data_IF_528720566752
#
_entry.id   IF_528720566752
#
_cell.length_a   1.000
_cell.length_b   1.000
_cell.length_c   1.000
_cell.angle_alpha   90.00
_cell.angle_beta   90.00
_cell.angle_gamma   90.00
#
_symmetry.space_group_name_H-M   'P 1'
#
loop_
_entity.id
_entity.type
_entity.pdbx_description
1 polymer ?
#
# COMPACT_ATOMS: atom_id res chain seq x y z
N UNK A 1 13.40 -3.53 -24.00
CA UNK A 1 13.28 -4.77 -23.12
C UNK A 1 13.04 -4.58 -21.69
N UNK A 2 11.95 -4.59 -21.16
CA UNK A 2 11.58 -4.03 -20.01
C UNK A 2 11.32 -5.06 -18.29
N UNK A 3 11.77 -4.26 -17.55
CA UNK A 3 11.84 -4.56 -16.56
C UNK A 3 10.27 -5.86 -16.38
N UNK A 4 9.28 -5.71 -16.41
CA UNK A 4 8.74 -6.58 -17.02
C UNK A 4 8.79 -7.90 -17.41
N UNK A 5 9.59 -8.25 -18.38
CA UNK A 5 10.22 -9.74 -19.23
C UNK A 5 11.03 -10.19 -18.12
N UNK A 6 12.21 -9.43 -17.44
CA UNK A 6 12.83 -9.77 -16.72
C UNK A 6 11.97 -10.70 -15.41
N UNK A 7 11.15 -9.78 -15.27
CA UNK A 7 10.36 -10.10 -13.75
C UNK A 7 9.79 -11.84 -14.39
N UNK A 8 9.23 -11.69 -15.59
CA UNK A 8 8.28 -12.93 -15.95
C UNK A 8 9.14 -13.90 -16.08
N UNK A 9 10.57 -13.93 -16.24
CA UNK A 9 11.64 -14.68 -16.29
C UNK A 9 12.34 -14.98 -15.11
N UNK A 10 12.11 -14.40 -13.84
CA UNK A 10 12.33 -14.64 -12.68
C UNK A 10 11.18 -15.38 -12.02
N UNK A 11 11.55 -16.56 -12.48
CA UNK A 11 11.07 -17.60 -11.24
C UNK A 11 11.57 -17.83 -9.80
N UNK A 12 10.95 -17.98 -8.91
CA UNK A 12 11.82 -18.72 -7.76
C UNK A 12 12.91 -19.15 -7.53
N UNK A 13 12.93 -20.14 -8.52
CA UNK A 13 14.08 -21.09 -9.12
C UNK A 13 15.59 -20.03 -9.52
N UNK A 14 14.89 -19.11 -10.52
CA UNK A 14 15.99 -18.00 -11.27
C UNK A 14 16.41 -16.68 -9.92
N UNK A 15 15.67 -16.65 -9.29
CA UNK A 15 15.91 -15.87 -7.86
C UNK A 15 17.26 -16.61 -6.86
N UNK A 16 17.12 -17.61 -6.63
CA UNK A 16 18.18 -18.64 -6.19
C UNK A 16 19.35 -18.40 -7.14
N UNK A 17 19.67 -18.78 -8.54
CA UNK A 17 20.57 -19.05 -9.57
C UNK A 17 21.10 -17.70 -9.68
N UNK A 18 20.49 -16.10 -9.43
CA UNK A 18 20.59 -15.07 -9.90
C UNK A 18 21.33 -14.24 -8.35
N UNK A 19 20.84 -14.65 -7.63
CA UNK A 19 21.56 -14.22 -6.07
C UNK A 19 23.00 -15.32 -5.65
N UNK A 20 23.28 -16.04 -6.43
CA UNK A 20 24.98 -16.55 -6.16
C UNK A 20 25.75 -15.87 -7.11
N UNK A 21 25.74 -14.90 -8.14
CA UNK A 21 26.16 -14.34 -8.88
C UNK A 21 25.93 -12.60 -8.09
N UNK A 22 25.60 -12.15 -7.84
CA UNK A 22 25.28 -10.51 -7.38
C UNK A 22 26.05 -10.07 -5.62
N UNK A 23 27.04 -9.28 -5.89
CA UNK A 23 27.68 -9.40 -4.46
C UNK A 23 26.80 -8.30 -3.46
N UNK A 24 25.79 -7.74 -4.00
CA UNK A 24 24.39 -6.89 -3.28
C UNK A 24 22.89 -6.93 -3.58
N UNK A 25 22.51 -8.67 -3.34
CA UNK A 25 20.88 -8.68 -4.24
C UNK A 25 20.17 -7.82 -3.32
N UNK A 26 20.44 -7.41 -2.12
CA UNK A 26 19.37 -6.43 -1.63
C UNK A 26 19.30 -5.34 -2.28
N UNK A 27 20.20 -4.55 -2.46
CA UNK A 27 20.49 -3.40 -3.03
C UNK A 27 19.71 -3.33 -4.43
N UNK A 28 19.45 -4.80 -5.77
CA UNK A 28 19.10 -4.40 -6.25
C UNK A 28 17.54 -4.66 -6.26
N UNK A 29 17.34 -5.31 -5.48
CA UNK A 29 15.28 -5.82 -5.03
C UNK A 29 14.96 -4.71 -4.54
N UNK A 30 15.76 -3.55 -3.56
CA UNK A 30 15.11 -2.15 -3.63
C UNK A 30 14.86 -1.82 -4.85
N UNK A 31 15.83 -1.62 -5.93
CA UNK A 31 15.32 -0.97 -7.25
C UNK A 31 13.96 -1.40 -8.10
N UNK A 32 14.51 -2.82 -7.96
CA UNK A 32 12.86 -3.34 -8.70
C UNK A 32 11.63 -3.20 -8.09
N UNK A 33 11.63 -2.93 -6.98
CA UNK A 33 10.27 -2.50 -5.83
C UNK A 33 10.37 -1.07 -6.69
N UNK A 34 11.12 -0.03 -6.59
CA UNK A 34 11.03 1.09 -6.52
C UNK A 34 10.20 1.63 -7.93
N UNK A 35 10.66 0.50 -9.31
CA UNK A 35 10.44 0.71 -10.91
C UNK A 35 9.25 -0.34 -10.71
N UNK A 36 8.72 -1.11 -9.99
CA UNK A 36 7.59 -1.57 -9.58
C UNK A 36 6.24 -0.44 -8.87
N UNK A 37 7.04 -0.02 -7.86
CA UNK A 37 6.23 1.35 -6.61
C UNK A 37 6.01 2.01 -8.32
N UNK A 38 6.30 3.09 -9.11
CA UNK A 38 6.31 3.84 -10.34
C UNK A 38 5.16 3.34 -11.25
N UNK A 39 5.91 1.61 -11.65
CA UNK A 39 4.75 1.35 -12.58
C UNK A 39 3.17 0.80 -11.55
N UNK A 40 2.84 0.69 -10.94
CA UNK A 40 1.56 0.84 -10.05
C UNK A 40 1.04 1.99 -10.00
N UNK A 41 2.00 3.33 -9.75
CA UNK A 41 1.22 4.31 -9.86
C UNK A 41 0.80 4.62 -11.20
N UNK A 42 1.73 4.66 -11.84
CA UNK A 42 1.17 5.01 -13.12
C UNK A 42 -0.06 3.99 -13.68
N UNK A 43 0.33 2.76 -13.37
CA UNK A 43 -1.36 1.88 -13.87
C UNK A 43 -2.43 2.38 -12.72
N UNK A 44 -2.45 2.69 -11.90
CA UNK A 44 -3.75 3.57 -11.34
C UNK A 44 -3.97 4.80 -11.85
N UNK A 45 -3.45 5.92 -12.10
CA UNK A 45 -3.98 7.11 -12.79
C UNK A 45 -4.48 6.18 -14.25
N UNK A 46 -3.88 5.46 -14.74
CA UNK A 46 -4.60 4.56 -16.09
C UNK A 46 -5.68 4.21 -15.54
N UNK A 47 -6.08 2.98 -14.87
CA UNK A 47 -7.07 2.43 -14.62
C UNK A 47 -8.49 3.88 -14.11
N UNK A 48 -7.68 4.83 -13.54
CA UNK A 48 -8.63 5.45 -12.49
C UNK A 48 -9.24 6.73 -14.17
N UNK A 49 -8.33 6.81 -15.16
CA UNK A 49 -8.85 7.41 -16.26
C UNK A 49 -9.59 6.59 -17.24
N UNK A 50 -9.76 5.40 -17.23
CA UNK A 50 -11.10 4.26 -18.19
C UNK A 50 -11.84 4.56 -17.33
N UNK A 51 -11.99 4.06 -15.79
CA UNK A 51 -12.96 4.28 -15.01
C UNK A 51 -13.87 5.72 -14.88
N UNK A 52 -13.14 6.66 -15.11
CA UNK A 52 -13.83 7.80 -15.36
C UNK A 52 -14.47 8.39 -16.87
N UNK A 53 -13.61 7.57 -17.84
CA UNK A 53 -14.47 7.18 -18.96
C UNK A 53 -15.15 6.36 -19.67
N UNK A 54 -15.48 5.81 -18.29
CA UNK A 54 -16.83 4.73 -18.17
C UNK A 54 -17.66 5.41 -17.49
N UNK A 55 -17.67 6.02 -16.60
CA UNK A 55 -18.95 7.21 -15.88
C UNK A 55 -19.14 8.21 -16.57
N UNK A 56 -18.41 8.55 -17.77
CA UNK A 56 -18.64 9.53 -18.46
C UNK A 56 -19.41 9.54 -19.41
N UNK A 57 -19.53 7.87 -20.05
CA UNK A 57 -20.88 7.12 -20.76
C UNK A 57 -21.80 6.50 -20.07
N UNK A 58 -21.58 6.35 -18.94
CA UNK A 58 -22.89 6.10 -18.27
C UNK A 58 -23.91 7.06 -18.42
N UNK A 59 -22.93 8.35 -17.53
CA UNK A 59 -23.74 9.85 -17.87
C UNK A 59 -24.37 10.09 -18.70
N UNK A 60 -23.65 9.81 -20.29
CA UNK A 60 -24.28 10.61 -21.06
C UNK A 60 -25.41 8.99 -21.96
N UNK A 61 -25.42 8.19 -21.31
CA UNK A 61 -26.86 7.43 -21.03
C UNK A 61 -27.76 7.32 -20.69
N UNK A 62 -27.62 8.51 -19.22
CA UNK A 62 -28.99 8.79 -18.30
C UNK A 62 -29.08 10.12 -19.37
N UNK A 63 -28.50 11.05 -19.97
CA UNK A 63 -29.29 12.19 -20.32
C UNK A 63 -29.81 12.05 -21.69
N UNK A 64 -29.39 10.95 -22.35
CA UNK A 64 -30.32 10.24 -23.57
C UNK A 64 -31.34 9.95 -23.05
N UNK A 65 -31.31 9.06 -21.91
CA UNK A 65 -32.59 8.36 -21.70
C UNK A 65 -33.40 9.76 -21.13
N UNK A 66 -33.29 10.59 -20.24
CA UNK A 66 -34.07 11.75 -20.14
C UNK A 66 -34.25 13.01 -21.65
N UNK A 67 -33.58 13.09 -22.43
CA UNK A 67 -34.01 13.48 -23.95
C UNK A 67 -35.26 12.87 -24.02
N UNK A 68 -35.07 11.61 -24.52
CA UNK A 68 -35.69 10.48 -25.07
C UNK A 68 -37.09 11.06 -24.37
N UNK A 69 -36.90 10.74 -22.76
CA UNK A 69 -38.42 10.97 -21.98
C UNK A 69 -38.98 12.54 -22.47
N UNK A 70 -38.44 13.34 -22.66
CA UNK A 70 -38.88 14.70 -22.89
C UNK A 70 -39.35 15.05 -24.13
N UNK A 71 -38.75 14.23 -25.64
CA UNK A 71 -39.48 14.21 -26.81
C UNK A 71 -40.62 13.11 -26.66
N UNK A 72 -40.87 12.12 -25.92
CA UNK A 72 -42.11 11.98 -25.65
C UNK A 72 -43.34 12.36 -24.62
N UNK A 73 -43.00 13.29 -23.74
CA UNK A 73 -43.73 14.12 -23.37
C UNK A 73 -44.51 15.10 -24.16
N UNK A 74 -43.29 15.36 -24.95
CA UNK A 74 -43.88 17.03 -26.31
C UNK A 74 -44.67 15.72 -27.10
N UNK A 75 -44.44 14.87 -27.60
CA UNK A 75 -45.35 14.30 -28.58
C UNK A 75 -46.94 13.85 -28.00
N UNK A 76 -46.60 13.68 -26.77
CA UNK A 76 -48.46 13.05 -26.11
C UNK A 76 -49.03 14.65 -25.82
N UNK A 77 -47.98 15.84 -25.80
CA UNK A 77 -49.02 16.88 -25.82
C UNK A 77 -49.40 17.14 -27.25
N UNK A 78 -48.20 17.54 -28.17
CA UNK A 78 -49.12 17.33 -29.29
C UNK A 78 -49.79 16.73 -29.70
N UNK A 79 -49.97 15.45 -29.42
CA UNK A 79 -51.43 14.37 -29.86
C UNK A 79 -52.70 15.44 -29.49
N UNK A 80 -52.29 15.79 -27.76
CA UNK A 80 -53.38 15.89 -27.17
C UNK A 80 -53.93 17.52 -27.39
N UNK A 81 -53.24 18.22 -27.76
CA UNK A 81 -53.60 19.41 -29.18
C UNK A 81 -54.35 19.00 -30.54
N UNK A 82 -54.25 17.85 -31.07
CA UNK A 82 -54.95 17.41 -31.93
C UNK A 82 -53.92 17.52 -33.18
N UNK A 83 -52.59 17.88 -32.99
CA UNK A 83 -51.32 18.43 -33.90
C UNK A 83 -50.39 16.88 -34.32
N UNK A 84 -51.00 16.20 -34.92
CA UNK A 84 -50.41 15.02 -35.34
C UNK A 84 -49.06 14.97 -35.85
N UNK A 85 -49.45 15.80 -36.91
CA UNK A 85 -47.35 16.31 -37.61
C UNK A 85 -46.45 16.34 -36.98
N UNK A 86 -46.91 17.67 -35.87
CA UNK A 86 -46.06 17.71 -34.88
C UNK A 86 -45.14 16.62 -34.19
N UNK A 87 -46.61 15.68 -33.45
CA UNK A 87 -46.34 14.60 -32.63
C UNK A 87 -45.47 13.11 -33.75
N UNK A 88 -45.42 13.21 -34.85
CA UNK A 88 -44.58 12.70 -35.49
C UNK A 88 -43.65 13.06 -35.74
N UNK A 89 -43.45 13.72 -35.66
CA UNK A 89 -41.75 14.52 -35.88
C UNK A 89 -41.10 14.63 -34.57
N UNK A 90 -41.72 14.89 -33.18
CA UNK A 90 -41.22 14.28 -32.07
C UNK A 90 -40.87 12.72 -31.55
N UNK A 91 -41.80 11.81 -32.19
CA UNK A 91 -41.46 10.64 -31.93
C UNK A 91 -40.41 10.08 -32.97
N UNK A 92 -40.17 10.57 -34.46
CA UNK A 92 -39.20 10.74 -35.02
C UNK A 92 -37.36 11.06 -34.66
N UNK A 93 -37.77 12.39 -33.73
CA UNK A 93 -36.75 12.64 -33.04
C UNK A 93 -36.14 11.92 -31.57
N UNK A 94 -37.02 10.89 -31.15
CA UNK A 94 -36.80 10.23 -30.13
C UNK A 94 -36.74 8.95 -30.53
N UNK A 95 -36.72 8.49 -31.86
CA UNK A 95 -36.49 7.44 -31.77
C UNK A 95 -34.68 7.34 -32.62
N UNK A 96 -34.32 8.82 -33.14
CA UNK A 96 -33.08 8.49 -33.58
C UNK A 96 -31.91 9.13 -31.91
N UNK A 97 -32.53 9.49 -30.98
CA UNK A 97 -31.86 9.22 -29.76
C UNK A 97 -32.18 7.92 -28.96
N UNK A 98 -32.89 7.24 -29.58
CA UNK A 98 -33.08 5.95 -28.83
C UNK A 98 -31.96 4.74 -29.72
N UNK A 99 -31.58 4.77 -31.07
CA UNK A 99 -30.21 4.62 -31.62
C UNK A 99 -28.98 5.02 -31.28
N UNK A 100 -28.81 6.49 -31.09
CA UNK A 100 -27.34 6.69 -30.51
C UNK A 100 -27.33 6.51 -29.50
N UNK A 101 -28.67 5.90 -27.90
CA UNK A 101 -28.38 5.63 -27.08
C UNK A 101 -27.78 4.38 -26.82
N UNK A 102 -28.64 3.06 -28.04
CA UNK A 102 -27.79 2.05 -27.70
C UNK A 102 -26.14 2.02 -28.36
N UNK A 103 -26.02 3.09 -29.30
CA UNK A 103 -24.51 2.66 -29.75
C UNK A 103 -23.66 3.34 -28.41
N UNK A 104 -24.04 4.45 -27.96
CA UNK A 104 -23.53 4.25 -26.41
C UNK A 104 -23.78 3.56 -25.42
N UNK A 105 -24.50 2.86 -25.08
CA UNK A 105 -24.56 1.81 -24.04
C UNK A 105 -23.84 0.34 -24.42
N UNK A 106 -23.52 0.39 -25.72
CA UNK A 106 -22.54 -0.39 -26.55
C UNK A 106 -21.01 -0.37 -26.06
N UNK A 107 -20.46 0.84 -26.31
CA UNK A 107 -19.58 1.58 -26.13
C UNK A 107 -19.17 1.94 -24.54
N UNK A 108 -19.78 2.25 -23.57
CA UNK A 108 -20.57 2.06 -22.07
C UNK A 108 -20.07 0.60 -21.90
N UNK A 109 -20.96 -0.73 -21.89
CA UNK A 109 -20.37 -1.87 -21.95
C UNK A 109 -18.81 -2.53 -22.16
N UNK A 110 -18.66 -2.26 -23.49
CA UNK A 110 -17.14 -2.16 -23.51
C UNK A 110 -16.32 -1.55 -22.86
N UNK A 111 -16.38 0.00 -22.20
CA UNK A 111 -15.49 0.36 -21.53
C UNK A 111 -15.21 -0.05 -19.98
N UNK A 112 -16.51 -0.72 -19.67
CA UNK A 112 -16.83 -1.12 -18.33
C UNK A 112 -15.85 -2.68 -18.13
N UNK A 113 -15.94 -3.52 -19.64
CA UNK A 113 -15.26 -4.79 -18.90
C UNK A 113 -13.79 -4.31 -19.01
N UNK A 114 -13.33 -3.32 -20.03
CA UNK A 114 -11.98 -3.06 -19.75
C UNK A 114 -11.80 -2.38 -18.36
N UNK A 115 -12.32 -1.47 -17.89
CA UNK A 115 -12.52 -1.11 -16.78
C UNK A 115 -11.95 -1.95 -15.38
N UNK A 116 -12.66 -2.68 -15.83
CA UNK A 116 -12.75 -4.29 -14.74
C UNK A 116 -11.48 -5.27 -15.04
N UNK A 117 -11.08 -5.11 -16.25
CA UNK A 117 -10.20 -6.22 -16.25
C UNK A 117 -8.64 -5.42 -15.97
N UNK A 118 -8.35 -4.12 -16.00
CA UNK A 118 -7.16 -3.27 -16.00
C UNK A 118 -7.15 -2.99 -14.41
N UNK A 119 -8.36 -3.20 -13.48
CA UNK A 119 -8.35 -2.90 -12.30
C UNK A 119 -8.16 -4.50 -11.70
N UNK A 120 -8.79 -5.36 -11.92
CA UNK A 120 -7.92 -6.70 -11.99
C UNK A 120 -6.18 -6.73 -11.97
N UNK A 121 -6.05 -6.45 -13.31
CA UNK A 121 -4.35 -6.66 -13.73
C UNK A 121 -3.71 -5.43 -12.48
N UNK A 122 -4.26 -4.39 -12.18
CA UNK A 122 -3.41 -3.54 -10.63
C UNK A 122 -3.74 -4.58 -9.23
N UNK A 123 -4.82 -5.07 -9.43
CA UNK A 123 -4.78 -5.85 -7.89
C UNK A 123 -3.52 -7.27 -7.90
N UNK A 124 -3.53 -7.67 -9.47
CA UNK A 124 -2.39 -8.53 -9.60
C UNK A 124 -1.14 -8.04 -9.19
N UNK A 125 -1.11 -7.03 -9.79
CA UNK A 125 0.34 -6.23 -9.71
C UNK A 125 0.47 -5.89 -8.39
N UNK A 126 -0.43 -5.40 -7.45
CA UNK A 126 0.34 -5.04 -5.92
C UNK A 126 0.31 -6.30 -4.79
N UNK A 127 -0.59 -7.54 -5.28
CA UNK A 127 -0.56 -8.76 -4.50
C UNK A 127 1.49 -9.16 -4.97
N UNK A 128 1.62 -9.02 -6.30
CA UNK A 128 3.39 -9.44 -6.81
C UNK A 128 3.98 -8.56 -5.94
N UNK A 129 3.91 -7.29 -6.05
CA UNK A 129 4.71 -6.38 -5.11
C UNK A 129 4.79 -6.63 -3.74
N UNK A 130 3.77 -7.05 -3.28
CA UNK A 130 3.48 -7.57 -1.89
C UNK A 130 4.58 -8.52 -1.38
N UNK A 131 4.54 -9.39 -2.41
CA UNK A 131 5.21 -10.83 -2.08
C UNK A 131 7.35 -10.41 -2.31
N UNK A 132 7.30 -9.54 -3.71
CA UNK A 132 8.59 -9.58 -3.62
C UNK A 132 9.04 -8.47 -2.26
N UNK A 133 8.15 -7.21 -1.80
CA UNK A 133 8.68 -7.02 -0.65
C UNK A 133 8.58 -7.71 0.69
N UNK A 134 8.18 -9.05 0.76
CA UNK A 134 8.29 -10.25 1.62
C UNK A 134 9.55 -10.84 1.43
N UNK A 135 9.86 -10.85 0.39
CA UNK A 135 10.59 -11.71 0.08
C UNK A 135 12.33 -10.83 0.15
N UNK A 136 12.48 -9.86 -0.23
CA UNK A 136 13.38 -8.48 0.02
C UNK A 136 13.54 -8.88 1.58
N UNK A 137 12.63 -9.10 2.38
CA UNK A 137 12.78 -9.03 4.34
C UNK A 137 13.37 -9.80 4.66
N UNK A 138 13.30 -10.75 3.73
CA UNK A 138 13.61 -11.99 4.27
C UNK A 138 15.03 -12.31 3.84
N UNK A 139 15.35 -12.07 2.47
CA UNK A 139 17.10 -12.01 2.09
C UNK A 139 17.68 -11.20 2.93
N UNK A 140 17.09 -9.45 3.09
CA UNK A 140 18.23 -8.73 4.20
C UNK A 140 18.29 -9.72 5.27
N UNK A 141 17.38 -10.13 6.08
CA UNK A 141 17.94 -10.44 7.40
C UNK A 141 18.65 -11.63 6.98
N UNK A 142 18.66 -12.70 6.30
CA UNK A 142 19.63 -13.69 5.96
C UNK A 142 20.55 -12.98 5.47
N UNK A 143 21.33 -12.18 4.36
CA UNK A 143 22.29 -11.39 4.58
C UNK A 143 22.72 -10.76 5.60
N UNK A 144 22.29 -10.00 7.08
CA UNK A 144 22.85 -9.70 7.85
C UNK A 144 23.29 -10.52 8.53
N UNK A 145 22.66 -11.99 9.05
CA UNK A 145 22.84 -13.00 9.48
C UNK A 145 24.50 -13.54 8.95
N UNK A 146 23.98 -14.09 8.20
CA UNK A 146 25.44 -14.74 7.05
C UNK A 146 26.78 -13.28 7.54
N UNK A 147 26.86 -12.09 7.47
CA UNK A 147 27.56 -11.12 7.66
C UNK A 147 27.88 -11.06 8.95
N UNK A 148 26.86 -10.68 9.91
CA UNK A 148 27.20 -11.31 11.10
C UNK A 148 28.12 -12.74 11.53
N UNK A 149 27.73 -13.63 11.04
CA UNK A 149 28.82 -15.13 11.10
C UNK A 149 29.92 -15.05 10.34
N UNK A 150 29.93 -14.31 9.28
CA UNK A 150 31.27 -13.96 8.62
C UNK A 150 32.61 -13.34 9.65
N UNK A 151 31.51 -11.81 10.35
CA UNK A 151 32.14 -10.98 10.99
C UNK A 151 33.17 -11.96 12.45
N UNK A 152 32.07 -12.44 12.69
CA UNK A 152 32.81 -13.37 14.27
C UNK A 152 33.01 -14.20 13.79
N UNK A 153 33.74 -15.06 12.52
CA UNK A 153 34.40 -16.00 12.48
C UNK A 153 35.95 -15.32 11.45
N UNK A 154 35.69 -14.20 11.44
CA UNK A 154 37.01 -13.61 10.81
C UNK A 154 37.50 -12.37 11.87
N UNK A 155 36.51 -12.23 12.91
CA UNK A 155 37.25 -11.63 14.36
C UNK A 155 37.96 -12.73 15.46
N UNK A 156 38.31 -13.75 14.80
CA UNK A 156 38.89 -14.91 15.34
C UNK A 156 38.54 -15.40 16.66
N UNK A 157 37.08 -15.80 16.73
CA UNK A 157 36.82 -16.53 17.78
C UNK A 157 36.93 -17.92 17.49
N UNK A 158 38.14 -18.21 16.19
CA UNK A 158 38.68 -19.60 16.11
C UNK A 158 39.58 -20.19 16.48
N UNK A 159 40.38 -19.23 17.47
CA UNK A 159 41.66 -19.08 17.86
C UNK A 159 41.92 -19.77 19.21
N UNK A 160 40.84 -19.59 20.01
CA UNK A 160 41.11 -19.99 21.28
C UNK A 160 40.34 -21.06 22.01
N UNK A 161 39.80 -21.64 21.29
CA UNK A 161 39.61 -23.14 21.89
C UNK A 161 40.92 -24.13 22.32
N UNK A 162 41.98 -23.62 22.17
CA UNK A 162 43.41 -24.06 23.00
C UNK A 162 43.21 -23.12 24.42
N UNK A 163 43.15 -23.92 25.26
CA UNK A 163 43.21 -23.87 26.93
C UNK A 163 44.09 -22.61 27.38
N UNK A 164 42.70 -22.12 28.31
CA UNK A 164 43.13 -21.04 29.52
C UNK A 164 42.74 -19.47 29.57
N UNK A 165 41.77 -19.06 27.99
CA UNK A 165 41.63 -17.76 28.31
C UNK A 165 39.77 -17.59 28.29
N UNK A 166 38.96 -18.66 28.40
CA UNK A 166 37.89 -18.23 28.09
C UNK A 166 37.46 -17.78 29.88
N UNK A 167 37.51 -17.81 30.38
CA UNK A 167 37.28 -16.56 31.37
C UNK A 167 37.19 -14.84 30.86
N UNK A 168 38.46 -14.84 30.22
CA UNK A 168 38.46 -13.19 29.60
C UNK A 168 37.67 -13.03 28.44
N UNK A 169 37.28 -13.93 28.02
CA UNK A 169 36.44 -14.22 26.80
C UNK A 169 34.73 -14.16 27.07
N UNK A 170 34.60 -14.37 28.56
CA UNK A 170 33.39 -14.36 29.17
C UNK A 170 33.15 -13.14 29.93
N UNK A 171 34.33 -12.24 30.44
CA UNK A 171 34.17 -11.03 30.87
C UNK A 171 34.39 -10.08 29.64
N UNK A 172 34.36 -10.35 28.41
CA UNK A 172 34.20 -9.27 27.34
C UNK A 172 33.21 -9.40 26.72
N UNK A 173 32.80 -10.60 26.88
CA UNK A 173 31.03 -10.84 26.62
C UNK A 173 30.16 -10.07 27.32
N UNK A 174 30.48 -10.61 28.82
CA UNK A 174 29.67 -10.16 29.53
C UNK A 174 29.55 -8.44 29.58
N UNK A 175 30.85 -7.57 29.61
CA UNK A 175 30.94 -6.11 29.10
C UNK A 175 30.26 -5.62 27.91
N UNK A 176 30.10 -6.79 27.13
CA UNK A 176 29.16 -5.97 25.65
C UNK A 176 28.07 -6.05 25.89
N UNK A 177 27.30 -7.42 26.67
CA UNK A 177 25.70 -7.39 26.90
C UNK A 177 25.96 -6.29 27.98
N UNK A 178 26.62 -6.19 28.91
CA UNK A 178 25.90 -4.59 30.06
C UNK A 178 26.45 -3.53 29.20
N UNK A 179 27.30 -3.55 28.49
CA UNK A 179 27.22 -2.07 27.26
C UNK A 179 25.79 -2.13 26.84
N UNK A 180 25.23 -3.37 25.61
CA UNK A 180 24.16 -3.09 24.75
C UNK A 180 22.87 -3.33 26.06
N UNK A 181 23.02 -3.61 27.31
CA UNK A 181 21.99 -4.14 28.20
C UNK A 181 21.79 -2.20 29.15
N UNK A 182 22.91 -1.24 29.41
CA UNK A 182 23.22 -0.08 29.46
C UNK A 182 22.37 0.48 28.05
N UNK A 183 23.08 0.24 26.75
CA UNK A 183 22.55 1.20 25.89
C UNK A 183 20.98 1.40 25.17
N UNK A 184 20.23 -0.42 25.78
CA UNK A 184 19.47 -0.51 25.70
C UNK A 184 18.22 -0.17 26.67
N UNK A 185 18.49 -0.14 28.05
CA UNK A 185 18.42 0.58 29.40
C UNK A 185 18.14 2.10 29.13
N UNK A 186 18.85 2.77 28.94
CA UNK A 186 19.27 3.78 27.84
C UNK A 186 18.06 4.20 27.01
N UNK A 187 17.79 3.36 26.27
CA UNK A 187 16.82 3.46 25.33
C UNK A 187 15.03 3.58 25.93
N UNK A 188 15.49 2.56 27.35
CA UNK A 188 13.97 2.38 28.42
C UNK A 188 14.53 3.55 28.88
N UNK A 189 15.60 4.57 28.93
CA UNK A 189 15.41 5.38 30.29
C UNK A 189 16.07 6.27 29.96
N UNK A 190 15.88 6.97 28.57
CA UNK A 190 15.36 8.28 28.13
C UNK A 190 14.56 9.46 27.94
N UNK A 191 13.94 8.60 29.11
CA UNK A 191 12.90 10.10 29.92
C UNK A 191 13.82 10.43 31.07
N UNK A 192 14.90 11.31 30.20
CA UNK A 192 15.59 11.94 31.51
C UNK A 192 14.36 12.99 32.19
N UNK A 193 15.36 13.08 33.45
CA UNK A 193 14.30 13.99 34.48
C UNK A 193 14.25 15.45 34.13
N UNK A 194 13.17 16.04 34.50
CA UNK A 194 13.51 17.49 35.07
C UNK A 194 12.57 18.48 33.73
N UNK A 195 11.00 18.81 33.41
CA UNK A 195 10.59 19.83 33.70
C UNK A 195 9.05 19.45 34.43
N UNK A 196 9.17 19.75 35.99
CA UNK A 196 8.15 19.41 36.78
C UNK A 196 6.88 20.35 36.24
N UNK A 197 5.82 20.05 35.98
CA UNK A 197 4.44 20.43 35.37
C UNK A 197 4.08 20.65 36.80
N UNK A 198 3.88 22.27 37.09
CA UNK A 198 3.29 22.30 38.54
C UNK A 198 1.68 22.23 38.94
N UNK A 199 0.83 21.38 37.47
CA UNK A 199 0.07 20.99 37.78
C UNK A 199 -0.19 19.21 38.72
N UNK A 200 0.93 18.84 38.50
CA UNK A 200 0.96 17.42 39.19
C UNK A 200 1.43 17.42 40.47
N UNK A 201 2.27 18.26 40.99
CA UNK A 201 2.28 18.60 42.70
C UNK A 201 1.12 19.02 43.38
N UNK A 202 0.09 19.68 43.14
CA UNK A 202 -1.36 20.17 43.45
C UNK A 202 -2.27 18.89 43.41
N UNK A 203 -2.20 17.55 42.16
CA UNK A 203 -2.99 16.49 42.46
C UNK A 203 -2.46 15.46 43.44
N UNK A 204 -0.80 15.16 43.73
CA UNK A 204 -0.23 14.35 44.53
C UNK A 204 -0.54 14.99 45.75
N UNK A 205 -0.51 15.92 45.92
CA UNK A 205 -1.21 16.57 47.93
C UNK A 205 -2.82 16.30 47.59
N UNK A 206 -3.13 16.62 46.95
CA UNK A 206 -4.79 16.48 46.72
C UNK A 206 -5.08 14.98 47.02
N UNK A 207 -4.20 14.03 46.52
CA UNK A 207 -4.57 12.27 46.63
C UNK A 207 -3.86 12.28 48.24
N UNK A 208 -2.57 12.76 48.71
CA UNK A 208 -1.99 12.91 49.91
C UNK A 208 -3.09 13.22 51.25
N UNK A 209 -3.76 14.28 51.17
CA UNK A 209 -4.72 14.73 51.36
C UNK A 209 -5.75 13.46 51.97
N UNK A 210 -5.99 13.26 50.82
CA UNK A 210 -7.36 12.47 50.99
C UNK A 210 -6.82 10.83 51.69
N UNK A 211 -5.91 10.50 51.75
CA UNK A 211 -5.17 9.44 52.14
C UNK A 211 -4.72 9.81 53.93
N UNK A 212 -4.43 10.79 53.87
CA UNK A 212 -4.51 11.21 55.26
C UNK A 212 -5.35 11.70 56.08
N UNK A 213 -6.95 12.06 55.74
CA UNK A 213 -7.70 11.55 55.81
C UNK A 213 -8.91 10.52 56.08
N UNK A 214 -8.31 9.56 54.99
CA UNK A 214 -8.80 7.77 55.16
C UNK A 214 -8.13 7.27 56.57
N UNK A 215 -6.90 7.86 56.65
CA UNK A 215 -5.91 7.38 57.38
C UNK A 215 -6.28 7.68 59.34
N UNK A 216 -6.83 8.64 59.44
CA UNK A 216 -7.12 9.63 60.71
C UNK A 216 -6.10 10.32 61.41
N UNK A 217 -4.94 10.60 60.52
CA UNK A 217 -3.67 11.53 61.14
C UNK A 217 -4.42 13.01 60.79
N UNK A 218 -4.30 13.79 61.72
CA UNK A 218 -5.00 15.06 61.57
C UNK A 218 -3.41 15.60 61.20
#
# INVERSE_FOLDING_TARGET
MGVFQRLRDMTAASINEWLDKVENPVALLNQYLRDMEEEIAEAEVTVAKQMAHERKLAEQVKDLERLMAEREAQAEQALREGKEETARQWLADRLHLQQRMTEVQTLHSQARAQSEELAHLLHERKETFYRMRNKRNELAARSFMAQTQKQMSQSGFSGVLGRGNAAQGFQRVEERILQMEIEAGLMRGSAGPGMADPGTERRIDEEMERLRGKLGLK
#
